data_IF_676911401548
#
_entry.id   IF_676911401548
#
_cell.length_a   1.000
_cell.length_b   1.000
_cell.length_c   1.000
_cell.angle_alpha   90.00
_cell.angle_beta   90.00
_cell.angle_gamma   90.00
#
_symmetry.space_group_name_H-M   'P 1'
#
loop_
_entity.id
_entity.type
_entity.pdbx_description
1 polymer ?
#
# COMPACT_ATOMS: atom_id res chain seq x y z
N UNK A 1 -30.06 10.71 53.28
CA UNK A 1 -29.36 11.39 52.13
C UNK A 1 -28.34 11.66 52.11
N UNK A 2 -28.05 12.78 50.61
CA UNK A 2 -26.86 12.40 49.86
C UNK A 2 -26.26 11.01 49.30
N UNK A 3 -25.70 11.43 47.97
CA UNK A 3 -25.73 13.64 47.29
C UNK A 3 -25.43 12.28 45.57
N UNK A 4 -26.18 12.93 44.65
CA UNK A 4 -25.84 12.62 43.34
C UNK A 4 -24.93 13.42 42.71
N UNK A 5 -23.75 13.12 42.41
CA UNK A 5 -22.56 13.54 41.51
C UNK A 5 -22.84 14.16 40.35
N UNK A 6 -22.26 15.37 40.08
CA UNK A 6 -23.22 15.51 38.83
C UNK A 6 -22.20 15.35 37.53
N UNK A 7 -22.73 14.74 36.41
CA UNK A 7 -22.09 14.16 35.46
C UNK A 7 -21.88 15.18 34.71
N UNK A 8 -20.34 15.24 34.29
CA UNK A 8 -19.78 16.69 33.31
C UNK A 8 -20.25 16.37 31.69
N UNK A 9 -20.88 16.98 31.66
CA UNK A 9 -21.67 17.40 30.01
C UNK A 9 -20.60 17.72 29.27
N UNK A 10 -19.43 17.16 28.26
CA UNK A 10 -18.43 17.67 27.64
C UNK A 10 -19.06 18.76 26.31
N UNK A 11 -19.13 19.56 26.03
CA UNK A 11 -19.79 20.34 24.63
C UNK A 11 -18.68 19.89 23.68
N UNK A 12 -19.23 19.95 22.19
CA UNK A 12 -19.25 20.23 20.93
C UNK A 12 -18.03 21.12 20.64
N UNK A 13 -18.14 22.28 21.19
CA UNK A 13 -17.54 22.98 21.29
C UNK A 13 -16.10 23.02 21.72
N UNK A 14 -16.28 22.73 23.65
CA UNK A 14 -14.66 22.09 23.78
C UNK A 14 -13.77 21.56 22.72
N UNK A 15 -14.43 20.47 22.20
CA UNK A 15 -13.97 19.85 21.72
C UNK A 15 -13.34 20.22 20.33
N UNK A 16 -13.92 21.23 19.84
CA UNK A 16 -13.40 22.23 18.59
C UNK A 16 -12.38 22.51 19.33
N UNK A 17 -12.28 23.23 20.26
CA UNK A 17 -11.48 24.33 20.99
C UNK A 17 -9.88 23.56 20.96
N UNK A 18 -10.20 22.52 21.42
CA UNK A 18 -8.89 21.94 21.61
C UNK A 18 -8.25 21.00 20.70
N UNK A 19 -9.18 20.93 19.53
CA UNK A 19 -8.38 20.71 17.97
C UNK A 19 -7.68 21.79 17.53
N UNK A 20 -8.29 23.16 17.89
CA UNK A 20 -7.73 23.86 17.25
C UNK A 20 -6.41 24.32 18.30
N UNK A 21 -5.76 24.03 19.19
CA UNK A 21 -4.85 24.17 20.39
C UNK A 21 -3.78 23.55 19.69
N UNK A 22 -3.66 22.10 18.61
CA UNK A 22 -2.73 21.55 18.35
C UNK A 22 -2.52 22.02 16.98
N UNK A 23 -3.02 22.64 15.99
CA UNK A 23 -2.56 23.31 14.60
C UNK A 23 -1.40 23.48 14.69
N UNK A 24 -0.92 24.79 15.84
CA UNK A 24 0.17 25.47 15.57
C UNK A 24 1.41 25.28 15.41
N UNK A 25 1.97 23.73 15.96
CA UNK A 25 3.59 23.60 15.89
C UNK A 25 4.00 22.10 15.60
N UNK A 26 3.43 21.98 14.10
CA UNK A 26 3.52 20.81 13.40
C UNK A 26 4.38 21.48 12.01
N UNK A 27 5.94 21.64 12.44
CA UNK A 27 6.79 22.07 10.76
C UNK A 27 6.81 20.27 9.94
N UNK A 28 6.39 20.66 8.75
CA UNK A 28 6.68 19.39 7.91
C UNK A 28 7.91 18.75 7.45
N UNK A 29 7.90 17.52 7.48
CA UNK A 29 9.06 17.32 6.71
C UNK A 29 10.19 16.34 6.93
N UNK A 30 10.31 14.97 6.47
CA UNK A 30 11.58 14.07 6.29
C UNK A 30 12.27 13.71 7.59
N UNK A 31 11.21 12.65 7.90
CA UNK A 31 12.71 11.57 8.29
C UNK A 31 12.65 9.62 8.43
N UNK A 32 11.94 9.29 6.99
CA UNK A 32 12.23 8.33 6.30
C UNK A 32 12.65 8.19 5.18
N UNK A 33 14.37 9.04 5.22
CA UNK A 33 15.29 8.80 4.06
C UNK A 33 16.17 8.64 4.91
N UNK A 34 16.09 7.12 5.79
CA UNK A 34 17.74 6.42 6.52
C UNK A 34 17.87 5.19 5.16
N UNK A 35 19.12 5.47 4.39
CA UNK A 35 19.30 4.59 3.33
C UNK A 35 20.25 3.88 4.54
N UNK A 36 20.45 2.09 4.56
CA UNK A 36 21.38 1.45 4.81
C UNK A 36 22.57 1.68 4.55
N UNK A 37 23.57 2.48 4.83
CA UNK A 37 24.85 2.30 4.24
C UNK A 37 25.18 1.05 4.84
N UNK A 38 25.96 0.20 4.13
CA UNK A 38 26.44 -0.98 4.26
C UNK A 38 28.34 -0.36 4.27
N UNK A 39 28.93 -0.59 5.57
CA UNK A 39 29.95 -0.84 6.19
C UNK A 39 30.81 -1.56 4.79
N UNK A 40 32.07 -0.74 5.05
CA UNK A 40 33.45 -1.08 3.99
C UNK A 40 34.22 -1.83 4.57
N UNK A 41 34.36 -3.15 4.47
CA UNK A 41 35.32 -3.50 5.38
C UNK A 41 37.01 -3.72 4.15
N UNK A 42 38.00 -2.99 4.98
CA UNK A 42 39.50 -3.26 4.71
C UNK A 42 39.80 -4.50 3.40
N UNK A 43 40.64 -3.95 2.52
CA UNK A 43 41.00 -4.93 1.61
C UNK A 43 42.24 -5.77 1.93
N UNK A 44 42.04 -7.54 2.01
CA UNK A 44 42.99 -7.93 2.85
C UNK A 44 43.51 -8.77 0.83
N UNK A 45 44.57 -9.40 0.91
CA UNK A 45 45.01 -9.94 -0.65
C UNK A 45 45.05 -9.68 -1.42
N UNK A 46 44.91 -9.91 -2.83
CA UNK A 46 44.41 -10.61 -3.96
C UNK A 46 44.90 -12.11 -4.56
N UNK A 47 44.66 -12.90 -4.38
CA UNK A 47 45.04 -14.37 -5.07
C UNK A 47 43.98 -14.81 -6.57
N UNK A 48 44.91 -14.21 -7.67
CA UNK A 48 44.77 -14.75 -8.89
C UNK A 48 43.80 -15.36 -9.33
N UNK A 49 43.00 -14.64 -10.54
CA UNK A 49 41.41 -15.03 -11.24
C UNK A 49 41.68 -16.94 -11.74
N UNK A 50 40.56 -17.38 -11.09
CA UNK A 50 40.47 -18.45 -12.15
C UNK A 50 39.68 -18.22 -13.38
N UNK A 51 39.78 -19.26 -14.15
CA UNK A 51 39.04 -18.87 -15.59
C UNK A 51 37.97 -18.69 -15.51
N UNK A 52 36.84 -17.99 -16.54
CA UNK A 52 35.77 -17.53 -16.40
C UNK A 52 34.59 -18.62 -16.53
N UNK A 53 34.13 -18.95 -15.10
CA UNK A 53 33.19 -19.89 -15.39
C UNK A 53 31.75 -19.29 -15.85
N UNK A 54 31.42 -20.80 -16.84
CA UNK A 54 29.75 -20.56 -17.68
C UNK A 54 29.16 -19.53 -16.86
N UNK A 55 28.22 -18.77 -18.11
CA UNK A 55 27.31 -18.08 -17.13
C UNK A 55 26.02 -19.38 -17.25
N UNK A 56 25.62 -19.24 -16.34
CA UNK A 56 24.47 -19.58 -15.69
C UNK A 56 23.92 -19.26 -16.03
N UNK A 57 22.82 -19.95 -17.18
CA UNK A 57 21.49 -19.52 -17.95
C UNK A 57 20.51 -19.25 -16.75
N UNK A 58 19.91 -18.00 -16.67
CA UNK A 58 18.78 -17.47 -15.74
C UNK A 58 17.77 -17.82 -16.08
N UNK A 59 17.00 -18.63 -15.71
CA UNK A 59 15.98 -19.06 -15.68
C UNK A 59 15.06 -18.26 -16.84
N UNK A 60 15.02 -18.39 -18.19
CA UNK A 60 14.17 -17.48 -19.06
C UNK A 60 12.40 -17.34 -18.59
N UNK A 61 12.23 -16.55 -17.36
CA UNK A 61 10.46 -16.65 -17.50
C UNK A 61 9.67 -16.97 -18.64
N UNK A 62 8.61 -17.32 -18.43
CA UNK A 62 8.32 -18.14 -19.69
C UNK A 62 7.45 -16.77 -20.26
N UNK A 63 7.48 -16.53 -21.22
CA UNK A 63 6.89 -15.44 -22.31
C UNK A 63 5.65 -15.75 -21.56
N UNK A 64 4.54 -14.80 -21.22
CA UNK A 64 3.08 -15.24 -20.65
C UNK A 64 2.51 -14.51 -22.06
N UNK A 65 1.93 -15.91 -22.65
CA UNK A 65 1.51 -15.54 -24.08
C UNK A 65 0.07 -14.55 -23.33
N UNK A 66 0.02 -13.85 -24.47
CA UNK A 66 -1.14 -12.23 -23.86
C UNK A 66 -2.08 -13.30 -24.17
N UNK A 67 -2.98 -13.86 -23.58
CA UNK A 67 -4.73 -14.18 -23.67
C UNK A 67 -5.08 -12.40 -23.72
N UNK A 68 -6.05 -12.42 -24.51
CA UNK A 68 -7.05 -11.42 -24.67
C UNK A 68 -7.20 -10.82 -23.42
N UNK A 69 -7.55 -9.35 -23.16
CA UNK A 69 -7.71 -9.13 -21.69
C UNK A 69 -9.04 -9.54 -21.61
N UNK A 70 -9.48 -10.09 -20.23
CA UNK A 70 -11.24 -10.78 -20.18
C UNK A 70 -12.15 -9.22 -19.90
N UNK A 71 -13.23 -10.06 -20.86
CA UNK A 71 -14.08 -8.71 -21.01
C UNK A 71 -14.18 -8.32 -19.30
N UNK A 72 -14.38 -8.82 -18.60
CA UNK A 72 -13.90 -8.07 -17.12
C UNK A 72 -13.26 -6.75 -16.98
N UNK A 73 -11.48 -7.10 -17.73
CA UNK A 73 -11.15 -5.57 -18.29
C UNK A 73 -11.24 -4.58 -19.01
N UNK A 74 -12.18 -4.77 -20.03
CA UNK A 74 -12.63 -3.87 -21.00
C UNK A 74 -13.84 -2.91 -20.13
N UNK A 75 -14.44 -3.52 -18.98
CA UNK A 75 -15.75 -3.20 -18.70
C UNK A 75 -15.23 -2.26 -17.53
N UNK A 76 -13.86 -2.75 -16.50
CA UNK A 76 -13.12 -1.64 -15.80
C UNK A 76 -12.62 -0.92 -16.68
N UNK A 77 -12.14 -0.74 -17.71
CA UNK A 77 -11.03 0.32 -18.35
C UNK A 77 -12.21 1.12 -19.20
N UNK A 78 -13.58 0.52 -19.21
CA UNK A 78 -14.96 2.02 -19.49
C UNK A 78 -15.30 2.61 -18.29
N UNK A 79 -15.39 2.01 -17.05
CA UNK A 79 -15.83 2.42 -16.03
C UNK A 79 -14.44 4.04 -15.59
N UNK A 80 -13.20 3.53 -15.59
CA UNK A 80 -11.97 4.17 -15.52
C UNK A 80 -11.90 5.36 -16.36
N UNK A 81 -12.41 5.07 -18.10
CA UNK A 81 -12.31 5.74 -18.75
C UNK A 81 -13.35 7.56 -18.76
N UNK A 82 -14.60 6.89 -18.06
CA UNK A 82 -15.96 7.35 -17.29
C UNK A 82 -15.14 8.26 -16.89
N UNK A 83 -14.61 7.93 -15.84
CA UNK A 83 -14.50 8.76 -14.43
C UNK A 83 -13.40 9.63 -14.66
N UNK A 84 -11.85 9.08 -15.23
CA UNK A 84 -10.82 9.64 -15.18
C UNK A 84 -9.83 10.05 -16.48
N UNK A 85 -10.88 9.52 -17.49
CA UNK A 85 -10.45 9.79 -18.99
C UNK A 85 -9.92 11.39 -19.45
N UNK A 86 -10.39 12.62 -18.54
CA UNK A 86 -10.00 13.71 -18.87
C UNK A 86 -8.70 14.20 -18.06
N UNK A 87 -8.44 13.03 -17.42
CA UNK A 87 -7.02 13.63 -16.48
C UNK A 87 -6.15 12.54 -16.71
N UNK A 88 -5.96 11.78 -18.00
CA UNK A 88 -4.94 10.61 -18.34
C UNK A 88 -4.41 10.77 -19.58
N UNK A 89 -3.46 10.83 -19.64
CA UNK A 89 -2.61 10.24 -20.97
C UNK A 89 -3.03 8.77 -21.24
N UNK A 90 -2.68 8.86 -22.95
CA UNK A 90 -3.05 7.30 -23.71
C UNK A 90 -1.94 6.54 -22.75
N UNK A 91 -0.81 6.69 -22.50
CA UNK A 91 0.25 5.88 -21.92
C UNK A 91 -0.45 5.54 -20.84
N UNK A 92 -0.73 6.74 -19.77
CA UNK A 92 -1.05 6.13 -18.45
C UNK A 92 -2.69 5.47 -18.50
N UNK A 93 -3.53 5.39 -19.42
CA UNK A 93 -4.54 4.69 -19.48
C UNK A 93 -3.59 3.46 -20.04
N UNK A 94 -2.52 3.04 -20.39
CA UNK A 94 -1.91 1.73 -20.81
C UNK A 94 -1.54 1.12 -20.01
N UNK A 95 -0.89 1.73 -19.19
CA UNK A 95 -0.34 1.67 -17.71
C UNK A 95 -1.19 1.42 -16.72
N UNK A 96 -2.61 1.87 -16.83
CA UNK A 96 -3.38 1.00 -15.89
C UNK A 96 -4.15 -0.27 -16.15
N UNK A 97 -4.14 -0.22 -17.78
CA UNK A 97 -4.84 -1.34 -18.18
C UNK A 97 -3.98 -2.66 -17.53
N UNK A 98 -2.47 -2.15 -17.96
CA UNK A 98 -1.41 -3.68 -17.34
C UNK A 98 -2.15 -3.93 -16.04
N UNK A 99 -2.09 -2.81 -14.82
CA UNK A 99 -2.51 -3.40 -13.50
C UNK A 99 -3.70 -3.41 -13.46
N UNK A 100 -4.52 -3.34 -14.23
CA UNK A 100 -6.32 -3.84 -13.92
C UNK A 100 -6.02 -5.49 -14.58
N UNK A 101 -5.51 -6.20 -15.25
CA UNK A 101 -4.76 -7.12 -16.11
C UNK A 101 -4.42 -7.86 -15.07
N UNK A 102 -3.25 -7.28 -14.22
CA UNK A 102 -2.61 -7.85 -13.30
C UNK A 102 -3.32 -8.14 -12.04
N UNK A 103 -3.93 -7.29 -11.71
CA UNK A 103 -5.09 -7.19 -10.14
C UNK A 103 -6.05 -8.45 -10.42
N UNK A 104 -6.58 -8.62 -11.58
CA UNK A 104 -7.42 -9.51 -11.67
C UNK A 104 -6.72 -11.07 -11.68
N UNK A 105 -5.64 -10.80 -12.49
CA UNK A 105 -5.18 -12.44 -12.35
C UNK A 105 -5.12 -12.57 -11.07
N UNK A 106 -4.36 -11.77 -9.77
CA UNK A 106 -4.18 -12.00 -8.38
C UNK A 106 -5.47 -12.62 -7.50
N UNK A 107 -6.34 -11.46 -8.18
CA UNK A 107 -7.60 -11.86 -7.80
C UNK A 107 -8.37 -13.21 -7.34
N UNK A 108 -7.88 -13.34 -9.12
CA UNK A 108 -8.42 -14.81 -8.82
C UNK A 108 -7.17 -15.81 -8.64
N UNK A 109 -6.24 -15.89 -8.26
CA UNK A 109 -5.33 -16.41 -7.29
C UNK A 109 -5.80 -16.90 -5.86
N UNK A 110 -6.39 -15.28 -5.21
CA UNK A 110 -6.79 -14.78 -3.95
C UNK A 110 -8.03 -15.70 -3.55
N UNK A 111 -8.95 -15.83 -4.59
CA UNK A 111 -10.47 -16.67 -5.05
C UNK A 111 -10.31 -17.73 -4.42
N UNK A 112 -9.15 -18.57 -5.23
CA UNK A 112 -9.15 -20.31 -4.39
C UNK A 112 -8.64 -20.69 -3.10
N UNK A 113 -8.20 -19.50 -2.81
CA UNK A 113 -7.89 -19.66 -0.85
C UNK A 113 -9.27 -19.33 -0.27
N UNK A 114 -9.63 -20.91 0.31
CA UNK A 114 -10.46 -20.69 1.20
C UNK A 114 -10.84 -20.37 2.71
N UNK A 115 -11.64 -19.58 2.64
CA UNK A 115 -12.45 -18.78 3.81
C UNK A 115 -12.79 -18.93 4.92
N UNK A 116 -13.16 -19.68 5.67
CA UNK A 116 -14.26 -19.87 6.69
C UNK A 116 -15.31 -18.38 6.77
N UNK A 117 -16.51 -18.71 6.24
CA UNK A 117 -17.65 -17.48 7.08
C UNK A 117 -17.21 -17.30 8.41
N UNK A 118 -17.12 -15.89 8.66
CA UNK A 118 -16.63 -15.13 9.97
C UNK A 118 -15.26 -15.31 10.47
N UNK A 119 -14.50 -15.38 9.22
CA UNK A 119 -12.82 -14.81 9.73
C UNK A 119 -13.21 -13.31 8.93
N UNK A 120 -12.78 -13.11 10.22
CA UNK A 120 -13.00 -11.23 10.57
C UNK A 120 -11.31 -10.76 9.55
N UNK A 121 -11.03 -9.50 8.90
CA UNK A 121 -10.11 -8.77 8.39
C UNK A 121 -8.83 -9.05 9.32
N UNK A 122 -8.17 -8.76 9.11
CA UNK A 122 -6.66 -9.21 9.59
C UNK A 122 -6.28 -7.95 10.81
N UNK A 123 -7.00 -6.79 10.42
CA UNK A 123 -6.86 -5.54 11.85
C UNK A 123 -8.36 -4.87 11.51
N UNK A 124 -8.77 -4.64 13.08
CA UNK A 124 -9.82 -4.03 12.74
C UNK A 124 -9.43 -2.73 13.82
N UNK A 125 -10.49 -1.23 13.43
CA UNK A 125 -9.60 -0.49 13.71
C UNK A 125 -10.79 -0.28 15.08
N UNK A 126 -10.38 -0.02 16.04
CA UNK A 126 -11.29 0.41 17.44
C UNK A 126 -10.66 2.13 17.55
N UNK A 127 -12.00 2.70 17.71
CA UNK A 127 -11.62 4.02 18.38
C UNK A 127 -11.93 4.18 20.02
N UNK A 128 -10.47 4.74 20.33
CA UNK A 128 -10.64 4.52 21.94
C UNK A 128 -10.70 6.03 22.02
N UNK A 129 -12.13 6.42 23.03
CA UNK A 129 -11.85 7.22 24.46
C UNK A 129 -11.16 7.79 25.07
N UNK A 130 -10.39 8.49 25.38
CA UNK A 130 -9.36 8.52 26.19
C UNK A 130 -10.49 9.25 27.70
N UNK A 131 -10.19 8.29 28.77
CA UNK A 131 -10.85 8.11 29.82
C UNK A 131 -10.32 9.21 30.17
N UNK A 132 -10.72 10.81 30.83
CA UNK A 132 -10.84 11.54 31.40
C UNK A 132 -10.76 11.51 32.83
#
# INVERSE_FOLDING_TARGET
MSESSPIPTTTRRDFARTLAALAVTAPLAQACARRIEPESPVPEPVPTPPPPAAATPQPAQPAQQQQPPPAETEALMQVIQIRYGAQLSEDQLEAVRRDVVGGLRAAERLRRVAVANGVGPACVYAACRAQG
#
